data_IF_576706344173
#
_entry.id   IF_576706344173
#
_cell.length_a   1.000
_cell.length_b   1.000
_cell.length_c   1.000
_cell.angle_alpha   90.00
_cell.angle_beta   90.00
_cell.angle_gamma   90.00
#
_symmetry.space_group_name_H-M   'P 1'
#
loop_
_entity.id
_entity.type
_entity.pdbx_description
1 polymer ?
#
# COMPACT_ATOMS: atom_id res chain seq x y z
N UNK A 1 -2.84 -7.29 1.48
CA UNK A 1 -3.49 -6.38 2.19
C UNK A 1 -3.31 -5.31 1.37
N UNK A 2 -4.48 -4.32 0.72
CA UNK A 2 -4.58 -2.99 0.36
C UNK A 2 -4.66 -2.25 1.27
N UNK A 3 -4.25 -0.96 0.24
CA UNK A 3 -4.38 0.28 1.25
C UNK A 3 -4.77 1.22 0.16
N UNK A 4 -5.49 2.75 0.72
CA UNK A 4 -5.71 3.88 -0.13
C UNK A 4 -7.07 3.62 -0.62
N UNK A 5 -7.56 2.93 -0.81
CA UNK A 5 -8.98 2.59 -1.39
C UNK A 5 -8.89 3.09 -3.04
N UNK A 6 -10.14 2.66 -3.39
CA UNK A 6 -10.54 2.61 -5.25
C UNK A 6 -11.74 3.78 -5.14
N UNK A 7 -12.28 4.00 -6.40
CA UNK A 7 -13.10 4.85 -7.12
C UNK A 7 -14.66 4.39 -6.09
N UNK A 8 -14.94 3.09 -6.24
CA UNK A 8 -15.87 2.36 -5.84
C UNK A 8 -16.05 2.61 -4.22
N UNK A 9 -15.01 3.17 -3.55
CA UNK A 9 -14.97 2.87 -2.03
C UNK A 9 -15.82 4.26 -0.93
N UNK A 10 -16.55 3.15 -0.78
CA UNK A 10 -17.18 4.51 0.65
C UNK A 10 -15.93 5.25 1.50
N UNK A 11 -16.27 6.57 2.14
CA UNK A 11 -15.06 7.54 2.70
C UNK A 11 -14.65 6.81 3.63
N UNK A 12 -15.21 5.67 4.57
CA UNK A 12 -15.07 5.06 5.42
C UNK A 12 -14.02 4.36 5.56
N UNK A 13 -14.01 3.72 4.18
CA UNK A 13 -12.84 2.66 3.31
C UNK A 13 -11.47 3.54 2.44
N UNK A 14 -11.73 4.31 2.48
CA UNK A 14 -10.82 5.48 1.38
C UNK A 14 -9.76 5.84 2.77
N UNK A 15 -9.86 5.55 4.14
CA UNK A 15 -8.86 6.06 5.37
C UNK A 15 -7.80 5.20 5.25
N UNK A 16 -6.11 6.06 5.76
CA UNK A 16 -5.00 5.61 5.71
C UNK A 16 -4.97 4.05 6.63
N UNK A 17 -5.70 4.55 7.65
CA UNK A 17 -5.62 3.58 8.43
C UNK A 17 -6.51 1.58 8.04
N UNK A 18 -7.45 1.95 7.04
CA UNK A 18 -8.01 1.01 6.79
C UNK A 18 -6.86 0.01 5.54
N UNK A 19 -7.21 -1.79 5.75
CA UNK A 19 -7.13 -2.45 5.59
C UNK A 19 -7.55 -3.40 4.78
N UNK A 20 -7.76 -3.40 3.43
CA UNK A 20 -8.47 -4.20 2.76
C UNK A 20 -7.75 -5.27 2.93
N UNK A 21 -8.68 -6.74 3.15
CA UNK A 21 -8.82 -7.91 3.82
C UNK A 21 -9.21 -9.23 2.48
N UNK A 22 -9.14 -8.54 0.93
CA UNK A 22 -9.28 -9.08 -0.14
C UNK A 22 -8.39 -10.75 -0.23
N UNK A 23 -8.55 -11.26 -0.74
CA UNK A 23 -8.29 -12.79 -0.78
C UNK A 23 -7.11 -12.69 -2.06
N UNK A 24 -6.35 -13.04 -2.06
CA UNK A 24 -4.51 -12.86 -2.83
C UNK A 24 -5.58 -13.24 -4.47
N UNK A 25 -6.21 -14.13 -4.57
CA UNK A 25 -6.63 -14.32 -6.16
C UNK A 25 -7.87 -13.75 -6.51
N UNK A 26 -8.25 -12.80 -6.05
CA UNK A 26 -9.58 -11.48 -6.36
C UNK A 26 -8.87 -10.73 -6.97
N UNK A 27 -9.08 -11.20 -8.43
CA UNK A 27 -8.81 -10.40 -9.13
C UNK A 27 -9.47 -8.94 -10.03
N UNK A 28 -10.00 -8.76 -8.76
CA UNK A 28 -10.69 -7.21 -9.00
C UNK A 28 -10.56 -5.62 -9.71
N UNK A 29 -10.91 -5.45 -10.74
CA UNK A 29 -10.53 -4.67 -11.52
C UNK A 29 -10.19 -3.44 -10.95
N UNK A 30 -10.37 -3.28 -9.59
CA UNK A 30 -10.14 -2.16 -8.68
C UNK A 30 -9.42 -2.48 -7.75
N UNK A 31 -8.47 -3.09 -8.38
CA UNK A 31 -7.38 -3.42 -6.76
C UNK A 31 -5.90 -2.96 -8.09
N UNK A 32 -4.55 -2.47 -7.78
CA UNK A 32 -3.47 -1.77 -8.68
C UNK A 32 -2.32 -1.99 -7.32
N UNK A 33 -1.49 -1.61 -8.10
CA UNK A 33 0.20 -1.21 -7.42
C UNK A 33 0.92 -0.10 -7.29
N UNK A 34 1.60 -0.04 -6.24
CA UNK A 34 2.60 1.60 -6.31
C UNK A 34 3.73 0.99 -6.01
N UNK A 35 4.58 1.42 -6.79
CA UNK A 35 6.05 0.97 -6.81
C UNK A 35 6.75 2.42 -5.44
N UNK A 36 7.36 1.16 -4.90
CA UNK A 36 8.18 2.22 -4.04
C UNK A 36 9.97 1.71 -4.40
N UNK A 37 11.20 2.59 -4.17
CA UNK A 37 11.77 2.42 -4.40
C UNK A 37 12.76 2.27 -2.89
N UNK A 38 13.51 1.25 -2.34
CA UNK A 38 14.13 1.11 -1.42
C UNK A 38 15.47 2.33 -1.20
N UNK A 39 15.53 2.53 0.15
CA UNK A 39 16.55 3.61 0.35
C UNK A 39 17.63 2.76 0.24
N UNK A 40 18.91 2.66 -0.40
CA UNK A 40 19.88 2.43 -0.10
C UNK A 40 20.48 2.99 1.05
N UNK A 41 21.24 2.48 2.13
CA UNK A 41 22.33 2.84 3.06
C UNK A 41 22.91 3.92 2.40
N UNK A 42 23.00 5.39 2.64
CA UNK A 42 24.21 5.83 2.18
C UNK A 42 25.18 5.87 3.57
N UNK A 43 26.06 5.23 3.34
CA UNK A 43 26.76 4.67 5.26
C UNK A 43 26.63 4.47 5.78
N UNK A 44 26.43 3.19 6.37
CA UNK A 44 26.56 2.89 7.51
C UNK A 44 27.49 2.85 8.75
N UNK A 45 28.17 4.39 8.88
CA UNK A 45 29.52 4.80 9.34
C UNK A 45 29.47 6.06 9.85
N UNK A 46 27.99 6.59 9.54
CA UNK A 46 28.50 8.03 10.63
C UNK A 46 27.04 7.89 12.00
N UNK A 47 27.57 6.64 12.15
CA UNK A 47 27.06 6.61 13.67
C UNK A 47 28.14 5.45 14.75
N UNK A 48 29.16 6.55 14.20
CA UNK A 48 30.34 5.54 15.41
C UNK A 48 30.74 6.67 16.29
#
# INVERSE_FOLDING_TARGET
MLRGGSWINNQRNARCAYRNRNNPDNWNNNLGFRVVLSIAPIEANCLR
#
